data_IF_935951030587
#
_entry.id   IF_935951030587
#
_cell.length_a   1.000
_cell.length_b   1.000
_cell.length_c   1.000
_cell.angle_alpha   90.00
_cell.angle_beta   90.00
_cell.angle_gamma   90.00
#
_symmetry.space_group_name_H-M   'P 1'
#
loop_
_entity.id
_entity.type
_entity.pdbx_description
1 polymer ?
#
# COMPACT_ATOMS: atom_id res chain seq x y z
N UNK A 1 -21.11 18.82 11.16
CA UNK A 1 -19.87 17.62 11.76
C UNK A 1 -19.70 16.97 10.88
N UNK A 2 -18.11 16.56 9.99
CA UNK A 2 -18.19 15.73 9.01
C UNK A 2 -18.74 13.87 8.74
N UNK A 3 -19.24 13.37 8.72
CA UNK A 3 -19.84 12.02 8.30
C UNK A 3 -18.47 10.95 8.34
N UNK A 4 -18.75 9.95 9.23
CA UNK A 4 -17.88 8.95 8.87
C UNK A 4 -17.38 8.72 7.77
N UNK A 5 -18.92 8.41 6.86
CA UNK A 5 -18.69 8.02 5.51
C UNK A 5 -18.07 8.84 4.35
N UNK A 6 -18.18 10.09 4.80
CA UNK A 6 -17.63 11.21 3.75
C UNK A 6 -16.03 11.57 4.50
N UNK A 7 -15.56 11.40 5.85
CA UNK A 7 -14.39 10.88 6.15
C UNK A 7 -13.33 10.26 5.16
N UNK A 8 -14.09 9.07 5.27
CA UNK A 8 -13.85 7.46 4.18
C UNK A 8 -13.46 8.26 2.77
N UNK A 9 -14.71 8.49 1.84
CA UNK A 9 -14.75 8.93 0.60
C UNK A 9 -13.94 10.28 0.44
N UNK A 10 -14.07 10.93 1.03
CA UNK A 10 -12.09 12.04 1.32
C UNK A 10 -11.06 11.77 1.81
N UNK A 11 -10.61 10.43 2.11
CA UNK A 11 -9.41 9.57 2.33
C UNK A 11 -9.44 9.17 0.85
N UNK A 12 -10.27 8.30 0.63
CA UNK A 12 -9.77 7.40 -0.63
C UNK A 12 -10.05 8.48 -1.45
N UNK A 13 -10.25 9.41 -2.23
CA UNK A 13 -10.26 10.55 -3.07
C UNK A 13 -8.86 10.85 -2.95
N UNK A 14 -8.42 11.03 -1.78
CA UNK A 14 -6.97 11.23 -1.69
C UNK A 14 -5.88 10.35 -1.59
N UNK A 15 -6.24 9.22 -1.79
CA UNK A 15 -5.10 8.37 -1.90
C UNK A 15 -5.63 7.70 -3.56
N UNK A 16 -6.43 7.98 -4.43
CA UNK A 16 -6.83 7.83 -5.75
C UNK A 16 -6.17 8.60 -6.27
N UNK A 17 -6.14 10.19 -6.53
CA UNK A 17 -5.73 11.04 -7.19
C UNK A 17 -3.96 11.48 -7.06
N UNK A 18 -3.37 10.82 -5.71
CA UNK A 18 -2.01 11.91 -4.86
C UNK A 18 -1.71 13.14 -5.11
N UNK A 19 -2.83 14.19 -5.65
CA UNK A 19 -2.84 15.30 -5.57
C UNK A 19 -3.02 16.16 -4.11
N UNK A 20 -2.43 17.29 -4.08
CA UNK A 20 -3.09 18.01 -2.88
C UNK A 20 -4.40 17.86 -2.30
N UNK A 21 -3.91 18.21 -0.55
CA UNK A 21 -5.39 18.25 0.28
C UNK A 21 -6.27 19.54 -0.18
N UNK A 22 -5.80 20.49 -0.77
CA UNK A 22 -6.45 21.21 -1.33
C UNK A 22 -7.27 21.20 -2.82
N UNK A 23 -6.57 19.99 -3.50
CA UNK A 23 -7.72 19.58 -4.53
C UNK A 23 -8.66 18.84 -4.12
N UNK A 24 -8.09 17.95 -3.86
CA UNK A 24 -9.43 16.91 -2.77
C UNK A 24 -10.29 17.57 -2.00
N UNK A 25 -10.08 18.70 -0.99
CA UNK A 25 -10.91 19.33 -0.37
C UNK A 25 -12.39 20.41 -1.30
N UNK A 26 -11.84 20.43 -2.60
CA UNK A 26 -12.36 21.11 -3.30
C UNK A 26 -13.57 20.53 -3.94
N UNK A 27 -12.89 18.57 -3.89
CA UNK A 27 -14.53 18.13 -4.22
C UNK A 27 -15.25 17.84 -3.38
N UNK A 28 -14.94 18.22 -1.78
CA UNK A 28 -16.02 17.95 -0.75
C UNK A 28 -16.38 18.32 -0.01
N UNK A 29 -16.15 20.22 -0.46
CA UNK A 29 -16.26 21.73 0.01
C UNK A 29 -15.72 21.59 1.64
N UNK A 30 -14.52 21.00 1.25
CA UNK A 30 -14.04 21.02 2.45
C UNK A 30 -12.89 21.78 2.83
N UNK A 31 -12.39 22.07 4.13
CA UNK A 31 -11.32 23.22 4.11
C UNK A 31 -9.86 22.37 4.12
N UNK A 32 -8.99 22.67 3.54
CA UNK A 32 -7.38 22.02 3.28
C UNK A 32 -7.01 21.43 4.76
N UNK A 33 -7.26 22.21 5.57
CA UNK A 33 -6.92 21.74 7.49
C UNK A 33 -8.18 20.69 7.66
N UNK A 34 -9.33 20.50 7.40
CA UNK A 34 -9.71 19.30 7.65
C UNK A 34 -9.56 18.40 7.04
N UNK A 35 -9.36 18.70 5.40
CA UNK A 35 -9.33 17.26 4.53
C UNK A 35 -7.56 16.72 5.50
N UNK A 36 -6.69 17.48 5.60
CA UNK A 36 -5.22 17.12 6.71
C UNK A 36 -6.19 16.34 7.56
N UNK A 37 -6.87 16.94 8.71
CA UNK A 37 -6.83 16.14 9.69
C UNK A 37 -7.77 14.63 9.02
N UNK A 38 -9.08 14.51 8.52
CA UNK A 38 -9.37 13.65 8.19
C UNK A 38 -8.59 12.35 7.53
N UNK A 39 -7.83 12.86 6.71
CA UNK A 39 -6.98 11.94 5.67
C UNK A 39 -5.60 11.41 6.81
N UNK A 40 -5.16 11.69 8.00
CA UNK A 40 -4.65 11.61 9.33
C UNK A 40 -5.74 10.05 9.91
N UNK A 41 -6.89 10.66 9.97
CA UNK A 41 -7.55 9.94 11.27
C UNK A 41 -8.03 8.70 10.63
N UNK A 42 -8.00 8.54 9.27
CA UNK A 42 -8.92 7.56 8.86
C UNK A 42 -7.45 6.64 8.27
N UNK A 43 -6.23 7.17 7.46
CA UNK A 43 -4.79 6.11 8.31
C UNK A 43 -4.68 5.75 8.92
N UNK A 44 -4.84 6.72 10.54
CA UNK A 44 -4.75 5.47 11.43
C UNK A 44 -5.30 4.30 11.53
N UNK A 45 -6.52 4.73 11.51
CA UNK A 45 -8.01 3.65 11.17
C UNK A 45 -7.94 2.43 10.96
N UNK A 46 -7.01 2.62 9.28
CA UNK A 46 -7.18 1.63 8.39
C UNK A 46 -5.59 0.76 9.06
N UNK A 47 -4.51 1.77 9.49
CA UNK A 47 -2.87 1.27 9.71
C UNK A 47 -3.30 -0.05 10.97
N UNK A 48 -4.25 0.93 12.26
CA UNK A 48 -4.25 -0.49 13.03
C UNK A 48 -4.99 -1.89 12.78
N UNK A 49 -5.56 -1.80 11.27
CA UNK A 49 -6.25 -3.08 11.00
C UNK A 49 -4.92 -3.72 10.52
N UNK A 50 -3.57 -2.99 10.08
CA UNK A 50 -3.03 -3.71 9.15
C UNK A 50 -2.42 -5.46 9.95
N UNK A 51 -2.32 -5.55 11.34
CA UNK A 51 -1.83 -6.73 11.59
C UNK A 51 -3.38 -7.75 11.40
N UNK A 52 -4.43 -7.32 10.71
CA UNK A 52 -5.36 -8.70 10.78
C UNK A 52 -5.60 -9.00 9.23
N UNK A 53 -5.23 -8.05 8.67
CA UNK A 53 -5.13 -8.07 7.01
C UNK A 53 -3.88 -8.05 6.29
N UNK A 54 -2.73 -7.62 7.03
CA UNK A 54 -1.32 -8.21 6.39
C UNK A 54 -0.82 -9.23 6.99
N UNK A 55 -0.74 -10.28 6.73
CA UNK A 55 -0.20 -11.51 7.28
C UNK A 55 0.23 -12.73 6.54
N UNK A 56 1.47 -13.02 6.85
CA UNK A 56 2.35 -14.09 6.04
C UNK A 56 1.89 -15.36 6.46
N UNK A 57 1.66 -16.88 5.41
CA UNK A 57 1.21 -18.03 6.10
C UNK A 57 2.16 -18.76 7.00
N UNK A 58 1.44 -18.93 8.34
CA UNK A 58 1.98 -19.28 9.53
C UNK A 58 2.38 -20.78 9.94
N UNK A 59 1.47 -21.58 9.37
CA UNK A 59 1.94 -23.14 9.11
C UNK A 59 2.33 -23.61 8.08
N UNK A 60 2.69 -24.47 8.41
CA UNK A 60 3.34 -25.26 7.22
C UNK A 60 2.36 -25.94 6.18
N UNK A 61 1.18 -26.18 6.69
CA UNK A 61 0.14 -26.19 5.77
C UNK A 61 -0.68 -25.09 4.72
N UNK A 62 -0.47 -24.02 5.43
CA UNK A 62 -1.07 -22.74 4.93
C UNK A 62 0.22 -22.37 3.85
N UNK A 63 1.38 -22.75 4.34
CA UNK A 63 2.58 -21.97 3.26
C UNK A 63 2.73 -23.17 1.83
N UNK A 64 2.53 -24.48 2.18
CA UNK A 64 2.01 -25.37 0.95
C UNK A 64 1.02 -25.06 0.19
N UNK A 65 -0.05 -24.76 0.62
CA UNK A 65 -1.04 -24.21 -0.44
C UNK A 65 -0.60 -22.67 -1.04
N UNK A 66 0.20 -22.27 -0.20
CA UNK A 66 0.62 -20.83 -1.19
C UNK A 66 1.43 -21.12 -2.09
N UNK A 67 2.43 -21.80 -2.09
CA UNK A 67 3.50 -22.42 -2.75
C UNK A 67 2.86 -22.80 -3.65
N UNK A 68 1.74 -23.81 -4.01
CA UNK A 68 0.99 -24.69 -5.34
C UNK A 68 0.38 -23.32 -5.69
N UNK A 69 0.11 -22.27 -5.23
CA UNK A 69 -1.04 -21.22 -5.78
C UNK A 69 0.00 -20.45 -6.68
N UNK A 70 1.13 -19.91 -6.02
CA UNK A 70 2.02 -18.77 -7.04
C UNK A 70 2.63 -19.52 -7.51
N UNK A 71 2.97 -20.81 -7.59
CA UNK A 71 3.54 -21.96 -8.78
C UNK A 71 2.67 -21.96 -9.73
N UNK A 72 1.55 -22.20 -9.67
CA UNK A 72 0.43 -22.56 -10.68
C UNK A 72 -0.01 -20.93 -11.57
N UNK A 73 0.41 -20.19 -11.12
CA UNK A 73 0.21 -18.89 -11.89
C UNK A 73 1.84 -18.55 -12.59
N UNK A 74 2.37 -17.98 -11.93
CA UNK A 74 3.96 -17.95 -12.18
C UNK A 74 5.31 -18.86 -12.13
N UNK A 75 5.04 -19.62 -12.24
CA UNK A 75 5.75 -20.94 -12.42
C UNK A 75 7.27 -20.81 -11.50
N UNK A 76 7.42 -19.73 -10.44
CA UNK A 76 8.33 -19.29 -9.64
C UNK A 76 7.93 -20.49 -7.79
N UNK A 77 9.42 -21.00 -8.11
CA UNK A 77 8.89 -22.18 -7.22
C UNK A 77 9.75 -21.87 -5.66
N UNK A 78 8.48 -22.33 -4.33
CA UNK A 78 8.82 -21.92 -3.71
C UNK A 78 8.29 -20.97 -2.49
N UNK A 79 7.66 -19.68 -2.97
CA UNK A 79 6.82 -18.74 -3.15
C UNK A 79 6.06 -18.85 -1.78
N UNK A 80 5.96 -18.09 -1.09
CA UNK A 80 5.08 -18.27 0.10
C UNK A 80 4.23 -17.04 0.53
N UNK A 81 4.90 -15.50 -0.55
CA UNK A 81 4.28 -14.57 -0.37
C UNK A 81 4.50 -13.50 -1.27
N UNK A 82 4.49 -12.43 -1.81
CA UNK A 82 4.74 -11.33 -2.49
C UNK A 82 4.65 -9.93 -1.62
N UNK A 83 5.69 -9.32 -1.37
CA UNK A 83 5.45 -7.59 -0.88
C UNK A 83 5.94 -7.02 -2.38
N UNK A 84 5.04 -5.75 -2.10
CA UNK A 84 5.39 -5.04 -3.21
C UNK A 84 5.58 -3.49 -2.96
N UNK A 85 5.87 -2.78 -3.47
CA UNK A 85 6.59 -1.48 -3.06
C UNK A 85 7.71 -1.15 -2.14
N UNK A 86 8.17 -2.17 -1.82
CA UNK A 86 9.62 -2.23 -1.19
C UNK A 86 11.01 -1.79 -1.85
N UNK A 87 11.43 -0.27 -1.41
CA UNK A 87 12.95 0.10 -1.60
C UNK A 87 14.15 -0.91 -1.41
N UNK A 88 14.82 -1.97 -1.53
CA UNK A 88 15.71 -3.09 -0.96
C UNK A 88 17.12 -1.90 -1.47
N UNK A 89 17.69 -1.63 -0.29
CA UNK A 89 18.84 -1.31 -0.91
C UNK A 89 19.55 -2.27 -1.11
N UNK A 90 20.30 -2.48 -2.77
CA UNK A 90 21.86 -2.73 -2.79
C UNK A 90 22.50 -2.15 -3.54
N UNK A 91 23.78 -2.77 -3.39
CA UNK A 91 25.28 -2.15 -3.60
C UNK A 91 24.90 -2.29 -5.39
N UNK A 92 25.16 -1.16 -5.99
CA UNK A 92 25.08 -0.69 -7.41
C UNK A 92 26.31 -2.01 -8.12
N UNK A 93 25.51 -2.72 -8.88
CA UNK A 93 25.79 -3.86 -9.29
C UNK A 93 27.78 -3.51 -10.62
N UNK A 94 27.36 -2.23 -10.59
CA UNK A 94 28.12 -1.08 -11.89
C UNK A 94 28.18 -1.80 -12.98
N UNK A 95 29.19 -1.29 -14.19
CA UNK A 95 29.45 -1.50 -15.14
C UNK A 95 27.75 -0.16 -16.37
N UNK A 96 27.60 -0.79 -17.79
CA UNK A 96 26.42 -0.37 -18.16
C UNK A 96 25.22 -0.47 -18.24
N UNK A 97 25.21 -1.52 -17.21
CA UNK A 97 23.74 -1.80 -16.64
C UNK A 97 23.33 -1.29 -15.16
N UNK A 98 24.03 -0.98 -14.54
CA UNK A 98 23.70 -0.21 -13.21
C UNK A 98 22.61 0.79 -13.08
N UNK A 99 21.59 1.17 -13.93
CA UNK A 99 20.82 2.23 -14.31
C UNK A 99 19.37 1.68 -14.10
N UNK A 100 19.54 -0.05 -14.53
CA UNK A 100 18.35 -1.03 -14.51
C UNK A 100 18.20 -1.17 -12.91
N UNK A 101 19.51 -1.23 -12.07
CA UNK A 101 19.31 -1.94 -10.53
C UNK A 101 18.82 -0.71 -9.90
N UNK A 102 18.83 0.72 -10.03
CA UNK A 102 18.51 2.00 -9.56
C UNK A 102 16.58 1.91 -9.14
N UNK A 103 16.49 2.30 -8.02
CA UNK A 103 15.07 2.46 -7.33
C UNK A 103 14.65 3.93 -7.65
N UNK A 104 13.64 4.26 -8.42
CA UNK A 104 13.49 5.51 -8.48
C UNK A 104 12.29 6.17 -7.64
#
# INVERSE_FOLDING_TARGET
PVSPEEKLLTTLSFYASGAFFSVCGDRHDLPKATVCRIVHQVSDAIARLANRFICMPQSEREKTETRKKFHEITRFPHCIGALDCTHVRIQSPGGDNAEIYRNR
#
